data_IF_383933526076
#
_entry.id   IF_383933526076
#
_cell.length_a   1.000
_cell.length_b   1.000
_cell.length_c   1.000
_cell.angle_alpha   90.00
_cell.angle_beta   90.00
_cell.angle_gamma   90.00
#
_symmetry.space_group_name_H-M   'P 1'
#
loop_
_entity.id
_entity.type
_entity.pdbx_description
1 polymer ?
#
# COMPACT_ATOMS: atom_id res chain seq x y z
N UNK A 1 3.82 14.19 16.92
CA UNK A 1 2.84 13.71 16.97
C UNK A 1 2.68 12.78 16.35
N UNK A 2 2.54 11.31 16.02
CA UNK A 2 2.51 10.43 14.86
C UNK A 2 1.38 10.06 14.04
N UNK A 3 -0.04 10.26 15.38
CA UNK A 3 -1.35 9.65 15.34
C UNK A 3 -2.04 10.96 14.31
N UNK A 4 -1.58 12.08 14.43
CA UNK A 4 -1.95 12.97 13.32
C UNK A 4 -1.82 13.05 11.63
N UNK A 5 -0.03 12.06 11.75
CA UNK A 5 0.00 12.00 10.65
C UNK A 5 -0.86 10.85 9.79
N UNK A 6 -0.41 10.04 10.69
CA UNK A 6 -1.69 8.46 9.91
C UNK A 6 -3.15 8.72 9.54
N UNK A 7 -3.80 9.59 10.21
CA UNK A 7 -5.18 9.76 10.91
C UNK A 7 -5.86 10.94 10.25
N UNK A 8 -4.59 11.44 9.14
CA UNK A 8 -5.20 13.16 8.78
C UNK A 8 -5.99 13.16 7.60
N UNK A 9 -7.04 13.92 7.46
CA UNK A 9 -8.15 13.75 6.33
C UNK A 9 -7.56 13.66 5.14
N UNK A 10 -8.06 12.63 4.27
CA UNK A 10 -7.82 12.62 2.70
C UNK A 10 -8.85 13.10 1.97
N UNK A 11 -10.34 13.12 2.19
CA UNK A 11 -11.28 13.55 1.32
C UNK A 11 -12.02 12.21 1.10
N UNK A 12 -12.03 11.28 2.32
CA UNK A 12 -12.65 10.05 2.54
C UNK A 12 -12.53 9.11 1.73
N UNK A 13 -12.20 9.14 0.08
CA UNK A 13 -11.76 8.04 -0.56
C UNK A 13 -10.50 9.19 -1.46
N UNK A 14 -9.65 8.92 -2.27
CA UNK A 14 -8.93 9.20 -3.46
C UNK A 14 -7.93 7.93 -3.74
N UNK A 15 -7.64 8.96 -5.15
CA UNK A 15 -7.27 7.81 -6.46
C UNK A 15 -5.69 8.87 -6.81
N UNK A 16 -4.60 8.13 -6.94
CA UNK A 16 -3.18 8.70 -7.58
C UNK A 16 -2.82 7.77 -8.40
N UNK A 17 -2.31 8.53 -9.21
CA UNK A 17 -1.18 8.16 -10.61
C UNK A 17 0.29 8.10 -10.43
N UNK A 18 0.93 7.24 -9.54
CA UNK A 18 2.31 7.25 -9.66
C UNK A 18 3.46 6.84 -10.64
N UNK A 19 4.48 7.33 -10.83
CA UNK A 19 5.65 6.83 -11.96
C UNK A 19 6.75 6.53 -10.53
N UNK A 20 7.31 5.72 -10.48
CA UNK A 20 8.20 5.09 -9.77
C UNK A 20 9.83 5.05 -10.23
N UNK A 21 10.58 5.80 -10.34
CA UNK A 21 11.96 5.64 -10.90
C UNK A 21 12.78 4.97 -10.30
N UNK A 22 13.62 4.12 -10.51
CA UNK A 22 14.62 3.25 -10.20
C UNK A 22 15.87 3.41 -10.76
N UNK A 23 16.63 4.73 -10.39
CA UNK A 23 17.80 4.33 -11.10
C UNK A 23 19.00 3.71 -10.83
N UNK A 24 19.30 3.09 -12.19
CA UNK A 24 21.26 2.79 -12.11
C UNK A 24 21.66 3.57 -11.51
N UNK A 25 23.63 3.00 -11.65
CA UNK A 25 24.17 3.54 -11.43
C UNK A 25 25.01 4.63 -12.55
N UNK A 26 24.57 4.17 -13.50
CA UNK A 26 24.83 5.18 -14.73
C UNK A 26 24.09 6.35 -14.95
N UNK A 27 22.67 6.18 -14.26
CA UNK A 27 21.45 7.10 -14.39
C UNK A 27 20.47 7.15 -15.19
N UNK A 28 20.49 5.93 -16.02
CA UNK A 28 19.35 5.06 -16.63
C UNK A 28 18.16 4.97 -15.89
N UNK A 29 16.92 4.66 -15.57
CA UNK A 29 15.70 3.91 -14.95
C UNK A 29 14.52 3.55 -15.89
N UNK A 30 14.33 2.47 -15.39
CA UNK A 30 12.99 2.22 -16.44
C UNK A 30 11.63 2.35 -14.70
N UNK A 31 10.62 3.61 -15.23
CA UNK A 31 9.89 3.63 -14.18
C UNK A 31 8.53 2.58 -14.52
N UNK A 32 8.43 2.06 -12.98
CA UNK A 32 7.22 1.55 -12.76
C UNK A 32 6.10 2.88 -12.16
N UNK A 33 5.23 2.73 -13.43
CA UNK A 33 3.62 2.94 -13.04
C UNK A 33 2.38 2.16 -11.89
N UNK A 34 1.87 3.12 -11.22
CA UNK A 34 0.84 2.70 -10.01
C UNK A 34 -0.51 2.95 -10.50
N UNK A 35 -1.31 2.38 -10.21
CA UNK A 35 -2.54 3.40 -9.19
C UNK A 35 -3.04 2.98 -8.22
N UNK A 36 -2.88 3.79 -7.08
CA UNK A 36 -3.63 3.57 -5.80
C UNK A 36 -4.59 4.16 -5.75
N UNK A 37 -5.31 3.46 -4.77
CA UNK A 37 -6.93 3.53 -4.12
C UNK A 37 -6.79 3.81 -2.93
N UNK A 38 -7.38 4.83 -2.26
CA UNK A 38 -7.39 4.47 -0.39
C UNK A 38 -8.79 4.85 0.22
N UNK A 39 -9.23 3.97 0.49
CA UNK A 39 -10.87 4.73 1.20
C UNK A 39 -10.42 4.55 2.50
N UNK A 40 -11.17 5.58 3.21
CA UNK A 40 -11.46 5.13 4.89
C UNK A 40 -12.77 3.90 5.00
N UNK A 41 -12.66 3.33 6.28
CA UNK A 41 -14.06 2.34 5.99
C UNK A 41 -15.55 2.54 6.29
N UNK A 42 -15.45 4.27 6.78
CA UNK A 42 -16.79 4.94 6.67
C UNK A 42 -17.04 5.76 5.39
N UNK A 43 -16.48 5.64 4.26
CA UNK A 43 -16.42 6.48 2.83
C UNK A 43 -16.85 4.87 1.98
N UNK A 44 -17.02 3.89 2.06
CA UNK A 44 -17.52 2.68 1.64
C UNK A 44 -19.18 2.91 1.25
N UNK A 45 -19.58 2.95 -0.03
CA UNK A 45 -20.82 2.72 0.09
C UNK A 45 -22.12 1.51 0.72
N UNK A 46 -20.97 0.50 1.33
CA UNK A 46 -22.11 -0.69 1.88
C UNK A 46 -21.02 -0.43 3.25
N UNK A 47 -21.03 0.50 4.07
CA UNK A 47 -19.88 1.11 5.34
C UNK A 47 -21.32 -0.12 6.27
N UNK A 48 -20.69 -0.86 6.85
CA UNK A 48 -21.04 -1.35 8.32
C UNK A 48 -20.39 -0.89 9.26
N UNK A 49 -20.86 -0.23 10.78
CA UNK A 49 -19.92 -0.34 11.62
C UNK A 49 -19.12 -1.78 12.06
N UNK A 50 -19.97 -2.55 11.80
CA UNK A 50 -19.70 -4.17 12.26
C UNK A 50 -18.53 -4.96 11.79
N UNK A 51 -18.55 -4.47 10.39
CA UNK A 51 -17.56 -5.16 9.66
C UNK A 51 -16.53 -4.24 9.78
N UNK A 52 -15.19 -4.68 10.08
CA UNK A 52 -13.86 -4.37 9.92
C UNK A 52 -13.66 -3.47 10.74
N UNK A 53 -14.16 -3.64 12.50
CA UNK A 53 -14.19 -2.63 13.51
C UNK A 53 -13.14 -1.97 13.29
N UNK A 54 -12.20 -2.71 13.52
CA UNK A 54 -10.64 -2.01 14.20
C UNK A 54 -9.73 -1.27 12.74
N UNK A 55 -10.85 -1.93 11.60
CA UNK A 55 -9.69 -1.12 10.33
C UNK A 55 -9.80 0.63 10.30
N UNK A 56 -8.92 1.30 10.12
CA UNK A 56 -8.94 2.66 9.76
C UNK A 56 -9.38 2.90 8.39
N UNK A 57 -8.57 2.17 7.36
CA UNK A 57 -8.61 2.62 5.95
C UNK A 57 -8.41 1.20 4.99
N UNK A 58 -8.57 1.13 3.91
CA UNK A 58 -8.10 0.10 2.91
C UNK A 58 -7.33 1.23 2.04
N UNK A 59 -6.28 0.24 1.21
CA UNK A 59 -5.51 0.76 1.03
C UNK A 59 -5.49 -0.64 -0.71
N UNK A 60 -5.53 0.00 -1.63
CA UNK A 60 -4.85 -0.77 -3.09
C UNK A 60 -4.01 -0.45 -3.79
N UNK A 61 -2.89 -1.46 -4.76
CA UNK A 61 -2.01 -0.12 -5.44
C UNK A 61 -1.80 -1.46 -5.84
N UNK A 62 -1.88 -0.99 -7.65
CA UNK A 62 -2.24 -1.96 -8.50
C UNK A 62 -0.71 -1.19 -9.68
N UNK A 63 0.30 -1.93 -9.86
CA UNK A 63 1.36 -2.06 -11.33
C UNK A 63 0.51 -1.99 -12.61
N UNK A 64 0.77 -1.21 -13.31
CA UNK A 64 -0.13 -0.61 -14.30
C UNK A 64 1.24 -0.83 -15.84
N UNK A 65 2.30 -0.41 -15.28
CA UNK A 65 3.26 -0.55 -16.49
C UNK A 65 4.89 -0.48 -15.38
N UNK A 66 5.71 -1.84 -16.21
CA UNK A 66 6.36 -2.00 -17.34
C UNK A 66 5.36 -2.96 -17.61
N UNK A 67 4.93 -4.02 -18.71
CA UNK A 67 4.13 -4.71 -18.93
C UNK A 67 4.24 -6.44 -18.41
N UNK A 68 6.12 -6.55 -18.01
CA UNK A 68 6.47 -7.98 -17.30
C UNK A 68 6.03 -7.55 -16.21
N UNK A 69 5.77 -6.28 -15.11
CA UNK A 69 5.33 -6.08 -13.87
C UNK A 69 3.70 -5.57 -13.86
N UNK A 70 3.06 -5.17 -15.05
CA UNK A 70 1.56 -5.24 -14.89
C UNK A 70 0.55 -6.46 -14.38
N UNK A 71 -0.36 -5.40 -13.79
CA UNK A 71 -1.61 -6.31 -12.76
C UNK A 71 -1.05 -7.21 -11.43
N UNK A 72 0.62 -6.74 -11.20
CA UNK A 72 0.30 -7.12 -9.92
C UNK A 72 -0.16 -6.21 -8.90
N UNK A 73 -1.05 -6.80 -7.62
CA UNK A 73 -1.65 -5.93 -7.02
C UNK A 73 -0.94 -5.89 -5.02
N UNK A 74 -0.83 -4.77 -4.63
CA UNK A 74 -0.76 -4.98 -2.85
C UNK A 74 -2.32 -4.39 -2.33
N UNK A 75 -2.82 -5.48 -1.69
CA UNK A 75 -3.88 -5.19 -1.24
C UNK A 75 -3.37 -4.87 0.80
N UNK A 76 -4.23 -4.22 1.42
CA UNK A 76 -3.89 -3.21 2.47
C UNK A 76 -5.40 -2.91 3.06
N UNK A 77 -5.58 -3.77 4.63
CA UNK A 77 -6.53 -3.64 5.33
C UNK A 77 -5.62 -2.95 6.79
N UNK A 78 -5.61 -1.61 6.53
CA UNK A 78 -5.21 -1.07 8.03
C UNK A 78 -5.86 -0.80 9.60
N UNK A 79 -5.32 -1.70 10.32
CA UNK A 79 -5.75 -1.94 11.70
C UNK A 79 -5.10 -0.37 12.58
N UNK A 80 -6.20 -0.14 13.38
CA UNK A 80 -6.03 1.36 14.37
C UNK A 80 -5.14 0.67 15.55
N UNK A 81 -6.01 -0.88 16.25
CA UNK A 81 -4.69 -1.32 16.93
C UNK A 81 -4.00 -2.51 16.43
N UNK A 82 -2.62 -2.06 16.47
CA UNK A 82 -2.23 -3.30 15.63
C UNK A 82 -1.73 -4.16 16.61
N UNK A 83 -1.48 -4.25 18.08
CA UNK A 83 -1.35 -5.22 18.91
C UNK A 83 -2.38 -6.16 19.36
N UNK A 84 -3.84 -5.68 19.11
CA UNK A 84 -4.57 -6.67 19.45
C UNK A 84 -5.21 -6.98 17.79
N UNK A 85 -4.89 -6.43 16.91
CA UNK A 85 -4.69 -6.72 15.15
C UNK A 85 -3.99 -6.68 14.44
N UNK A 86 -3.08 -7.79 14.15
CA UNK A 86 -1.94 -7.32 13.30
C UNK A 86 -2.26 -6.69 11.92
N UNK A 87 -1.65 -5.56 10.98
CA UNK A 87 -2.23 -4.54 9.87
C UNK A 87 -2.47 -6.58 8.58
N UNK A 88 -3.39 -6.63 8.20
CA UNK A 88 -4.19 -7.45 6.99
C UNK A 88 -3.31 -6.75 5.69
N UNK A 89 -2.30 -8.02 5.16
CA UNK A 89 -1.86 -7.38 3.70
C UNK A 89 -1.86 -8.51 3.05
N UNK A 90 -2.02 -8.24 1.73
CA UNK A 90 -1.78 -9.45 0.09
C UNK A 90 -1.16 -8.85 -0.62
N UNK A 91 -0.64 -9.71 -1.19
CA UNK A 91 0.13 -9.72 -2.79
C UNK A 91 -0.38 -10.83 -3.64
N UNK A 92 -0.89 -9.92 -5.33
CA UNK A 92 -1.16 -10.72 -6.08
C UNK A 92 -0.04 -10.83 -6.96
N UNK A 93 0.19 -11.65 -7.40
CA UNK A 93 1.38 -12.06 -8.46
C UNK A 93 0.86 -12.41 -9.78
N UNK A 94 0.79 -11.65 -10.72
CA UNK A 94 -0.21 -11.94 -12.22
C UNK A 94 0.45 -12.99 -13.00
N UNK A 95 1.99 -12.65 -12.60
CA UNK A 95 2.77 -14.35 -13.50
C UNK A 95 2.50 -15.00 -12.98
N UNK A 96 2.16 -15.79 -11.95
CA UNK A 96 1.88 -16.67 -11.04
C UNK A 96 0.86 -17.16 -10.73
N UNK A 97 -0.23 -15.68 -10.76
CA UNK A 97 -1.47 -15.68 -10.37
C UNK A 97 -1.91 -16.37 -9.16
N UNK A 98 -1.18 -16.32 -8.01
CA UNK A 98 -1.57 -16.18 -6.63
C UNK A 98 -1.43 -14.94 -6.20
N UNK A 99 -1.95 -15.24 -5.11
CA UNK A 99 -2.36 -14.49 -4.00
C UNK A 99 -1.36 -15.13 -2.60
N UNK A 100 -0.86 -14.37 -2.04
CA UNK A 100 -0.08 -14.38 -0.97
C UNK A 100 -0.12 -13.34 0.57
N UNK A 101 -0.04 -13.77 1.44
CA UNK A 101 -0.33 -13.08 2.74
C UNK A 101 1.12 -12.03 3.05
N UNK A 102 1.52 -10.79 2.86
CA UNK A 102 2.25 -9.73 2.86
C UNK A 102 2.39 -8.96 4.10
N UNK A 103 2.83 -9.64 5.36
CA UNK A 103 2.88 -8.98 6.79
C UNK A 103 4.19 -7.81 6.86
N UNK A 104 5.21 -8.03 6.29
CA UNK A 104 6.20 -7.29 5.85
C UNK A 104 5.68 -5.73 5.62
N UNK A 105 4.96 -5.29 5.05
CA UNK A 105 4.19 -4.24 4.45
C UNK A 105 4.50 -3.20 5.56
N UNK A 106 4.30 -3.55 6.47
CA UNK A 106 3.94 -2.75 7.75
C UNK A 106 5.65 -2.38 8.45
N UNK A 107 6.64 -2.68 7.99
CA UNK A 107 7.98 -2.85 8.14
C UNK A 107 9.51 -2.64 7.82
N UNK A 108 10.24 -2.51 7.58
CA UNK A 108 11.58 -2.54 6.84
C UNK A 108 11.58 -3.28 5.59
N UNK A 109 10.71 -3.79 4.93
CA UNK A 109 10.67 -4.82 4.02
C UNK A 109 10.84 -3.86 2.70
N UNK A 110 12.05 -4.44 1.33
CA UNK A 110 11.53 -3.74 0.22
C UNK A 110 10.02 -3.22 -0.27
N UNK A 111 10.37 -1.65 -0.77
CA UNK A 111 8.77 -1.19 -1.02
C UNK A 111 8.74 -1.91 -2.32
N UNK A 112 7.33 -2.06 -2.89
CA UNK A 112 6.75 -2.33 -3.85
C UNK A 112 7.60 -1.86 -5.13
N UNK A 113 8.29 -2.94 -5.57
CA UNK A 113 8.66 -2.38 -7.09
C UNK A 113 9.56 -1.48 -7.43
N UNK A 114 10.44 -1.39 -6.35
CA UNK A 114 11.52 -0.49 -5.83
C UNK A 114 12.67 -1.20 -6.39
N UNK A 115 13.02 -1.73 -6.33
CA UNK A 115 14.44 -2.51 -6.39
C UNK A 115 14.95 -3.02 -5.00
N UNK A 116 14.63 -2.43 -4.17
CA UNK A 116 15.38 -2.67 -3.29
C UNK A 116 15.94 -0.81 -2.53
N UNK A 117 15.65 -0.10 -3.40
CA UNK A 117 16.34 1.41 -3.53
C UNK A 117 15.38 2.09 -2.09
N UNK A 118 13.94 1.78 -2.11
CA UNK A 118 12.94 2.31 -0.85
C UNK A 118 12.03 0.94 0.01
N UNK A 119 12.55 1.14 1.26
CA UNK A 119 12.00 0.35 1.98
C UNK A 119 9.97 0.73 1.99
N UNK A 120 9.18 -0.08 3.10
CA UNK A 120 7.99 -0.16 2.91
C UNK A 120 7.51 1.14 3.94
N UNK A 121 8.07 1.26 4.72
CA UNK A 121 8.02 2.20 5.72
C UNK A 121 7.96 3.74 5.30
N UNK A 122 9.39 3.87 4.47
CA UNK A 122 9.27 5.50 3.74
C UNK A 122 8.27 5.59 3.00
N UNK A 123 6.99 4.89 2.14
CA UNK A 123 6.17 5.18 1.84
C UNK A 123 4.92 6.67 2.86
N UNK A 124 5.42 7.76 2.42
CA UNK A 124 4.65 8.85 2.55
C UNK A 124 5.41 9.31 4.33
N UNK A 125 6.38 8.83 3.65
CA UNK A 125 7.75 9.38 5.02
C UNK A 125 7.32 8.89 6.23
N UNK A 126 6.09 7.75 6.53
CA UNK A 126 6.08 7.30 7.71
C UNK A 126 4.79 5.69 7.16
N UNK A 127 4.93 4.60 7.43
CA UNK A 127 4.28 3.42 7.16
C UNK A 127 4.78 2.41 8.07
N UNK A 128 4.66 2.50 8.96
CA UNK A 128 4.96 1.15 10.45
C UNK A 128 3.86 1.14 11.22
N UNK A 129 4.25 0.17 12.10
CA UNK A 129 3.36 0.12 13.67
C UNK A 129 3.16 0.85 14.63
N UNK A 130 2.37 1.99 14.95
CA UNK A 130 2.64 3.06 15.69
C UNK A 130 3.27 2.48 17.16
#
# INVERSE_FOLDING_TARGET
VIWNHITRYRGGALQRNIAQATPTASGDFSAVKFTDELTYRTALKDYDPQEDPNVLFYFLQKITAPARLAGNVLLVHETIDQVAEPRRAWVYNAGQRRVRRAPQVAYDGPGTAADGLRTSDNLDMFNGAP
#
